data_IF_407651138047
#
_entry.id   IF_407651138047
#
_cell.length_a   1.000
_cell.length_b   1.000
_cell.length_c   1.000
_cell.angle_alpha   90.00
_cell.angle_beta   90.00
_cell.angle_gamma   90.00
#
_symmetry.space_group_name_H-M   'P 1'
#
loop_
_entity.id
_entity.type
_entity.pdbx_description
1 polymer ?
#
# COMPACT_ATOMS: atom_id res chain seq x y z
N UNK A 1 23.67 -3.29 2.78
CA UNK A 1 23.37 -2.75 1.51
C UNK A 1 22.16 -3.56 1.08
N UNK A 2 21.24 -3.25 1.53
CA UNK A 2 19.54 -3.37 1.36
C UNK A 2 19.74 -3.19 -0.10
N UNK A 3 18.98 -4.45 -1.08
CA UNK A 3 19.05 -4.28 -2.31
C UNK A 3 17.50 -2.97 -2.73
N UNK A 4 17.54 -2.26 -3.19
CA UNK A 4 16.80 -1.47 -2.84
C UNK A 4 15.48 -2.14 -3.64
N UNK A 5 14.24 -1.87 -2.97
CA UNK A 5 13.04 -2.74 -3.22
C UNK A 5 11.99 -1.82 -4.43
N UNK A 6 13.18 -1.94 -5.15
CA UNK A 6 12.39 -0.64 -6.36
C UNK A 6 11.11 -0.81 -6.73
N UNK A 7 10.23 -1.98 -6.56
CA UNK A 7 8.73 -1.83 -6.27
C UNK A 7 8.07 -2.78 -5.90
N UNK A 8 6.65 -2.80 -5.61
CA UNK A 8 5.64 -3.36 -5.06
C UNK A 8 5.85 -5.03 -5.34
N UNK A 9 5.69 -5.14 -6.68
CA UNK A 9 6.29 -6.12 -7.21
C UNK A 9 7.58 -7.10 -6.70
N UNK A 10 8.70 -6.13 -7.11
CA UNK A 10 10.10 -6.73 -6.12
C UNK A 10 9.91 -6.89 -4.63
N UNK A 11 8.82 -6.46 -4.08
CA UNK A 11 8.80 -6.73 -2.33
C UNK A 11 8.05 -8.15 -2.62
N UNK A 12 7.20 -8.57 -3.52
CA UNK A 12 6.35 -9.49 -3.39
C UNK A 12 7.19 -10.79 -3.58
N UNK A 13 8.15 -10.77 -4.29
CA UNK A 13 8.70 -11.70 -5.57
C UNK A 13 9.80 -11.86 -4.22
N UNK A 14 10.49 -11.09 -3.46
CA UNK A 14 11.50 -11.05 -2.45
C UNK A 14 10.82 -12.23 -0.84
N UNK A 15 9.67 -11.78 -1.23
CA UNK A 15 8.77 -12.78 -0.10
C UNK A 15 8.77 -13.80 -0.34
N UNK A 16 7.91 -14.14 -1.54
CA UNK A 16 7.52 -15.46 -1.93
C UNK A 16 8.98 -16.27 -2.03
N UNK A 17 10.61 -15.90 -1.95
CA UNK A 17 11.47 -16.76 -1.83
C UNK A 17 11.62 -16.98 -0.19
N UNK A 18 11.49 -16.09 0.58
CA UNK A 18 11.60 -16.47 2.08
C UNK A 18 10.40 -17.14 2.75
N UNK A 19 9.21 -16.94 2.35
CA UNK A 19 8.16 -17.83 3.29
C UNK A 19 7.92 -19.17 2.85
N UNK A 20 7.14 -19.85 3.58
CA UNK A 20 7.26 -21.37 3.91
C UNK A 20 6.89 -21.83 2.41
N UNK A 21 7.33 -23.24 1.93
CA UNK A 21 6.68 -23.79 0.88
C UNK A 21 4.77 -24.01 1.42
N UNK A 22 4.32 -23.56 0.69
CA UNK A 22 2.70 -23.47 0.67
C UNK A 22 2.13 -24.39 0.21
N UNK A 23 1.17 -25.55 0.46
CA UNK A 23 0.18 -26.25 -0.34
C UNK A 23 -1.07 -25.66 -0.70
N UNK A 24 -1.69 -25.74 -1.35
CA UNK A 24 -2.98 -25.26 -2.35
C UNK A 24 -4.03 -24.90 -1.03
N UNK A 25 -4.57 -23.66 -0.83
CA UNK A 25 -5.17 -23.30 0.43
C UNK A 25 -4.45 -22.46 1.78
N UNK A 26 -3.08 -22.30 1.34
CA UNK A 26 -2.41 -21.68 2.21
C UNK A 26 -2.62 -20.00 2.23
N UNK A 27 -2.84 -19.42 3.17
CA UNK A 27 -3.28 -17.57 3.02
C UNK A 27 -1.65 -17.06 2.19
N UNK A 28 -1.50 -16.20 1.69
CA UNK A 28 -0.68 -15.75 0.80
C UNK A 28 0.28 -15.11 1.96
N UNK A 29 -0.21 -13.93 2.64
CA UNK A 29 0.61 -13.17 3.66
C UNK A 29 0.67 -14.68 5.20
N UNK A 30 1.37 -14.98 5.49
CA UNK A 30 1.58 -15.98 6.60
C UNK A 30 2.72 -16.23 7.38
N UNK A 31 2.85 -16.85 8.48
CA UNK A 31 4.13 -16.62 9.54
C UNK A 31 4.62 -17.78 9.18
N UNK A 32 6.18 -18.18 9.70
CA UNK A 32 6.69 -19.26 8.80
C UNK A 32 5.97 -20.76 8.95
N UNK A 33 5.23 -20.81 10.09
CA UNK A 33 4.36 -21.40 10.99
C UNK A 33 3.24 -22.32 9.78
N UNK A 34 2.84 -21.57 8.36
CA UNK A 34 1.46 -21.35 7.16
C UNK A 34 0.86 -20.85 8.04
N UNK A 35 1.19 -20.35 9.24
CA UNK A 35 -0.75 -19.63 9.74
C UNK A 35 -0.63 -18.14 8.95
N UNK A 36 -2.15 -18.23 8.83
CA UNK A 36 -2.34 -16.54 8.45
C UNK A 36 -1.83 -15.29 9.34
N UNK A 37 -1.59 -14.41 8.62
CA UNK A 37 -0.47 -13.50 9.68
C UNK A 37 -2.01 -12.68 10.22
N UNK A 38 -1.62 -12.38 11.55
CA UNK A 38 -2.91 -11.56 11.77
C UNK A 38 -2.85 -9.76 12.00
N UNK A 39 -3.78 -9.50 11.42
CA UNK A 39 -4.00 -7.81 11.54
C UNK A 39 -3.06 -6.85 12.46
N UNK A 40 -3.28 -7.36 13.55
CA UNK A 40 -2.14 -7.09 15.07
C UNK A 40 -0.95 -6.95 14.87
N UNK A 41 -0.28 -7.78 13.42
CA UNK A 41 1.40 -7.83 13.36
C UNK A 41 1.37 -6.91 12.25
N UNK A 42 0.52 -6.67 11.34
CA UNK A 42 0.48 -5.45 10.73
C UNK A 42 0.70 -3.94 11.38
N UNK A 43 -0.22 -3.99 11.98
CA UNK A 43 -0.43 -2.42 13.17
C UNK A 43 1.13 -2.27 14.11
N UNK A 44 1.42 -3.18 14.26
CA UNK A 44 2.82 -3.22 15.07
C UNK A 44 4.02 -2.80 14.00
N UNK A 45 3.82 -3.52 12.60
CA UNK A 45 5.08 -3.58 11.96
C UNK A 45 4.89 -1.75 11.48
N UNK A 46 4.21 -1.79 10.88
CA UNK A 46 3.89 -0.45 10.06
C UNK A 46 4.38 0.70 10.99
N UNK A 47 4.33 1.10 12.61
CA UNK A 47 5.03 2.02 13.04
C UNK A 47 7.20 1.97 12.51
N UNK A 48 7.35 0.91 12.95
CA UNK A 48 8.40 0.64 12.61
C UNK A 48 9.13 0.71 11.50
N UNK A 49 8.54 0.57 10.37
CA UNK A 49 8.64 1.10 8.79
C UNK A 49 8.46 2.00 8.42
N UNK A 50 8.03 2.78 9.42
CA UNK A 50 7.85 4.50 8.62
C UNK A 50 8.87 5.36 9.64
N UNK A 51 9.23 4.48 11.17
CA UNK A 51 10.09 5.09 11.84
C UNK A 51 11.70 5.12 11.12
N UNK A 52 12.12 3.73 10.30
CA UNK A 52 12.44 3.57 9.60
C UNK A 52 13.01 4.31 8.43
N UNK A 53 11.76 4.75 7.88
CA UNK A 53 12.50 6.02 6.69
C UNK A 53 12.08 7.23 7.16
N UNK A 54 12.17 7.88 8.88
CA UNK A 54 12.41 9.10 8.84
C UNK A 54 10.98 9.67 9.29
N UNK A 55 9.65 8.79 9.10
CA UNK A 55 8.49 9.34 9.37
C UNK A 55 8.16 9.78 10.40
N UNK A 56 7.22 10.32 11.04
CA UNK A 56 6.42 10.16 12.76
C UNK A 56 5.38 8.92 12.58
N UNK A 57 5.41 7.57 12.53
CA UNK A 57 4.30 6.60 12.96
C UNK A 57 3.07 7.14 13.39
N UNK A 58 3.24 8.09 14.45
CA UNK A 58 1.46 8.69 15.02
C UNK A 58 0.92 9.00 14.19
N UNK A 59 1.57 9.21 12.86
CA UNK A 59 0.14 10.34 11.82
C UNK A 59 0.29 9.65 11.37
N UNK A 60 0.25 7.99 11.04
CA UNK A 60 -0.27 7.11 9.54
C UNK A 60 -0.65 6.12 10.09
N UNK A 61 -1.89 5.58 9.93
CA UNK A 61 -2.34 4.55 10.07
C UNK A 61 -2.53 3.28 8.81
N UNK A 62 -2.78 2.03 8.71
CA UNK A 62 -3.11 1.34 7.60
C UNK A 62 -4.09 2.20 6.73
N UNK A 63 -5.85 2.86 7.27
CA UNK A 63 -6.18 3.65 6.94
C UNK A 63 -6.11 4.29 5.87
N UNK A 64 -5.26 4.94 6.28
CA UNK A 64 -4.44 6.53 5.78
C UNK A 64 -3.74 6.09 4.09
N UNK A 65 -3.31 5.29 4.10
CA UNK A 65 -3.02 4.54 2.32
C UNK A 65 -4.16 4.60 1.51
N UNK A 66 -5.32 4.43 2.03
CA UNK A 66 -6.34 4.11 1.32
C UNK A 66 -7.03 5.63 1.17
N UNK A 67 -6.57 6.39 2.13
CA UNK A 67 -7.21 7.85 2.09
C UNK A 67 -6.42 8.70 0.90
N UNK A 68 -4.97 8.27 1.10
CA UNK A 68 -4.34 8.98 0.12
C UNK A 68 -4.23 8.33 -1.44
N UNK A 69 -4.42 7.08 -1.40
CA UNK A 69 -4.51 6.47 -2.59
C UNK A 69 -5.69 7.13 -3.13
N UNK A 70 -7.05 6.95 -2.87
CA UNK A 70 -8.34 7.86 -3.37
C UNK A 70 -8.27 9.32 -3.73
N UNK A 71 -7.99 9.51 -3.09
CA UNK A 71 -7.21 11.45 -3.20
C UNK A 71 -6.58 11.40 -4.32
N UNK A 72 -5.25 11.08 -4.50
CA UNK A 72 -4.04 11.09 -5.11
C UNK A 72 -4.79 10.76 -6.78
N UNK A 73 -5.89 9.63 -6.82
CA UNK A 73 -6.27 8.61 -7.99
C UNK A 73 -7.36 10.37 -8.64
N UNK A 74 -7.87 10.85 -7.34
CA UNK A 74 -8.77 12.03 -7.89
C UNK A 74 -8.05 13.11 -8.55
N UNK A 75 -6.96 13.78 -7.62
CA UNK A 75 -5.90 14.48 -8.46
C UNK A 75 -5.48 14.43 -9.20
N UNK A 76 -5.05 13.18 -9.61
CA UNK A 76 -4.84 12.94 -11.53
C UNK A 76 -5.91 12.71 -12.10
N UNK A 77 -7.12 13.19 -11.72
CA UNK A 77 -8.43 13.00 -12.93
C UNK A 77 -9.36 12.45 -12.99
N UNK A 78 -9.00 11.36 -12.46
CA UNK A 78 -9.91 9.77 -12.25
C UNK A 78 -11.29 9.99 -12.00
N UNK A 79 -12.57 9.35 -13.08
CA UNK A 79 -13.47 9.78 -12.36
C UNK A 79 -14.18 8.60 -11.15
N UNK A 80 -14.96 9.05 -10.59
CA UNK A 80 -15.27 8.13 -9.53
C UNK A 80 -15.69 6.53 -8.95
N UNK A 81 -16.15 6.49 -10.62
CA UNK A 81 -15.97 4.99 -10.73
C UNK A 81 -14.71 3.98 -11.41
N UNK A 82 -13.98 4.63 -11.52
CA UNK A 82 -12.59 4.03 -12.10
C UNK A 82 -11.93 3.81 -10.24
N UNK A 83 -11.75 5.38 -9.25
CA UNK A 83 -11.93 4.88 -8.35
C UNK A 83 -11.96 4.08 -7.18
N UNK A 84 -13.54 3.82 -7.52
CA UNK A 84 -14.48 2.79 -6.56
C UNK A 84 -14.03 1.22 -7.04
N UNK A 85 -13.52 1.49 -8.39
CA UNK A 85 -13.03 -0.23 -9.44
C UNK A 85 -11.48 0.02 -8.16
N UNK A 86 -10.66 0.64 -8.34
CA UNK A 86 -9.24 0.70 -7.99
C UNK A 86 -9.58 0.02 -6.33
N UNK A 87 -10.59 0.72 -5.40
CA UNK A 87 -10.36 0.69 -3.94
C UNK A 87 -10.95 -0.85 -4.03
N UNK A 88 -11.87 -1.18 -4.84
CA UNK A 88 -13.05 -1.74 -4.46
C UNK A 88 -14.40 -1.90 -3.05
N UNK A 89 -14.48 -0.60 -3.75
CA UNK A 89 -15.83 -0.17 -3.05
C UNK A 89 -17.08 -0.25 -3.17
N UNK A 90 -17.85 -0.89 -2.96
CA UNK A 90 -19.55 -1.05 -3.43
C UNK A 90 -20.45 0.27 -3.61
N UNK A 91 -19.66 0.87 -2.64
CA UNK A 91 -20.71 2.41 -2.31
C UNK A 91 -19.74 3.49 -3.25
N UNK A 92 -20.45 4.77 -2.73
CA UNK A 92 -19.99 6.09 -2.48
C UNK A 92 -18.87 6.26 -1.21
N UNK A 93 -18.93 5.43 -0.67
CA UNK A 93 -17.82 5.61 0.73
C UNK A 93 -16.36 5.84 0.12
N UNK A 94 -16.07 5.83 -0.70
CA UNK A 94 -14.99 6.46 -1.48
C UNK A 94 -14.88 8.18 -1.31
N UNK A 95 -16.15 9.16 -1.37
CA UNK A 95 -16.59 9.93 -1.27
C UNK A 95 -15.78 10.79 0.17
N UNK A 96 -15.92 10.11 1.13
CA UNK A 96 -15.16 10.44 2.31
C UNK A 96 -13.76 10.46 2.24
N UNK A 97 -13.02 9.74 1.66
CA UNK A 97 -11.61 9.65 1.47
C UNK A 97 -10.88 10.75 0.89
N UNK A 98 -11.72 11.36 -0.31
CA UNK A 98 -11.10 12.43 -1.17
C UNK A 98 -11.10 13.92 -0.21
N UNK A 99 -10.09 14.23 0.62
CA UNK A 99 -10.49 15.41 0.92
C UNK A 99 -9.19 16.46 0.40
N UNK A 100 -10.25 17.49 0.07
CA UNK A 100 -8.62 18.78 -0.39
C UNK A 100 -8.13 19.44 0.68
N UNK A 101 -6.33 18.75 1.06
CA UNK A 101 -6.02 18.87 2.25
C UNK A 101 -4.93 19.88 1.52
N UNK A 102 -4.75 21.07 2.29
CA UNK A 102 -3.42 22.00 1.42
C UNK A 102 -2.06 21.09 1.07
N UNK A 103 -1.85 21.33 0.26
CA UNK A 103 -0.56 20.87 -0.49
C UNK A 103 0.70 21.13 0.06
N UNK A 104 0.95 20.12 1.41
CA UNK A 104 2.64 20.04 1.82
C UNK A 104 2.36 18.41 1.66
N UNK A 105 3.08 17.36 0.92
CA UNK A 105 2.86 16.09 0.85
C UNK A 105 3.73 15.76 -0.44
N UNK A 106 5.01 16.23 -0.38
CA UNK A 106 5.47 16.14 -1.60
C UNK A 106 6.76 14.70 -1.62
N UNK A 107 6.23 13.98 -0.23
CA UNK A 107 7.29 12.65 0.12
C UNK A 107 6.42 11.46 0.19
N UNK A 108 4.84 11.53 -0.19
CA UNK A 108 4.25 10.01 -0.38
C UNK A 108 4.16 9.77 -1.50
N UNK A 109 4.26 10.78 -2.97
CA UNK A 109 4.14 10.45 -4.19
C UNK A 109 4.96 10.02 -4.98
N UNK A 110 6.83 10.45 -4.27
CA UNK A 110 8.03 9.42 -4.57
C UNK A 110 7.64 8.32 -4.29
N UNK A 111 7.19 7.76 -3.12
CA UNK A 111 7.02 6.22 -2.82
C UNK A 111 6.23 5.55 -3.65
N UNK A 112 5.58 5.89 -5.20
CA UNK A 112 4.39 5.47 -5.52
C UNK A 112 4.84 6.11 -6.77
N UNK A 113 5.31 6.89 -7.64
CA UNK A 113 5.88 6.95 -9.13
C UNK A 113 6.86 6.17 -9.70
N UNK A 114 7.53 4.95 -8.61
CA UNK A 114 8.05 3.99 -9.39
C UNK A 114 6.84 2.73 -9.61
N UNK A 115 4.93 3.23 -9.66
CA UNK A 115 4.35 2.18 -9.77
C UNK A 115 3.81 2.75 -11.29
N UNK A 116 3.87 3.62 -11.32
CA UNK A 116 3.10 4.27 -12.75
C UNK A 116 3.72 3.95 -13.94
N UNK A 117 5.06 4.13 -14.13
CA UNK A 117 6.07 4.07 -14.92
C UNK A 117 6.08 2.62 -15.90
N UNK A 118 5.05 1.97 -15.45
CA UNK A 118 5.28 0.45 -15.90
C UNK A 118 3.73 0.19 -16.24
N UNK A 119 2.89 0.83 -15.71
CA UNK A 119 1.34 0.88 -16.47
C UNK A 119 1.42 1.77 -18.47
N UNK A 120 2.16 2.23 -18.41
CA UNK A 120 1.49 3.33 -20.03
C UNK A 120 2.56 2.40 -20.97
N UNK A 121 3.76 2.00 -20.74
CA UNK A 121 4.64 1.31 -21.26
C UNK A 121 4.42 0.25 -22.20
N UNK A 122 2.97 -0.60 -21.74
CA UNK A 122 2.57 -2.08 -22.80
C UNK A 122 1.04 -1.39 -23.26
#
# INVERSE_FOLDING_TARGET
MLPAIESAVGAIVNYLQVRPRTTLGTPFVCSMTSIPLQRSYFDKMLPKCLQSCGLDSTRYKGHYFRIEAATYAAEQGMSGSQIRTMGRCKSYSFQKYIRPIPINRMLLILAWAGINALILST
#
